data_IF_691466433296
#
_entry.id   IF_691466433296
#
_cell.length_a   1.000
_cell.length_b   1.000
_cell.length_c   1.000
_cell.angle_alpha   90.00
_cell.angle_beta   90.00
_cell.angle_gamma   90.00
#
_symmetry.space_group_name_H-M   'P 1'
#
loop_
_entity.id
_entity.type
_entity.pdbx_description
1 polymer ?
#
# COMPACT_ATOMS: atom_id res chain seq x y z
N UNK A 1 -7.84 -28.04 15.58
CA UNK A 1 -8.83 -27.47 15.58
C UNK A 1 -8.44 -25.79 14.59
N UNK A 2 -9.43 -25.14 14.01
CA UNK A 2 -9.19 -24.16 12.80
C UNK A 2 -9.30 -23.22 13.41
N UNK A 3 -8.08 -22.06 13.90
CA UNK A 3 -8.14 -21.00 14.52
C UNK A 3 -8.97 -20.02 13.55
N UNK A 4 -9.88 -19.63 14.18
CA UNK A 4 -10.74 -18.44 13.30
C UNK A 4 -9.75 -17.25 13.49
N UNK A 5 -8.84 -17.18 12.64
CA UNK A 5 -7.62 -16.22 12.77
C UNK A 5 -8.40 -14.77 12.64
N UNK A 6 -9.01 -13.69 11.89
CA UNK A 6 -10.03 -12.85 11.90
C UNK A 6 -11.10 -12.71 13.19
N UNK A 7 -11.71 -13.34 13.68
CA UNK A 7 -12.63 -13.33 14.70
C UNK A 7 -11.51 -13.36 15.80
N UNK A 8 -10.55 -14.32 16.24
CA UNK A 8 -9.89 -13.82 17.71
C UNK A 8 -8.73 -12.60 17.06
N UNK A 9 -8.79 -12.08 16.29
CA UNK A 9 -7.84 -10.62 16.14
C UNK A 9 -8.76 -9.62 16.68
N UNK A 10 -9.96 -9.81 15.71
CA UNK A 10 -11.25 -8.75 16.46
C UNK A 10 -11.77 -9.07 17.82
N UNK A 11 -11.54 -9.50 18.12
CA UNK A 11 -11.39 -10.60 19.89
C UNK A 11 -10.44 -10.04 20.77
N UNK A 12 -9.34 -9.72 20.31
CA UNK A 12 -8.40 -9.61 21.59
C UNK A 12 -7.83 -8.23 21.11
N UNK A 13 -7.79 -7.90 19.35
CA UNK A 13 -6.39 -6.36 19.27
C UNK A 13 -6.99 -5.52 20.08
N UNK A 14 -8.10 -5.14 20.07
CA UNK A 14 -9.21 -3.52 21.53
C UNK A 14 -9.10 -4.27 22.46
N UNK A 15 -8.32 -4.98 23.12
CA UNK A 15 -7.57 -5.27 24.69
C UNK A 15 -6.15 -5.31 24.75
N UNK A 16 -5.60 -5.54 23.83
CA UNK A 16 -4.47 -5.17 23.98
C UNK A 16 -3.65 -3.07 24.24
N UNK A 17 -2.71 -2.68 25.41
CA UNK A 17 -2.02 -1.83 25.18
C UNK A 17 -0.83 -2.13 24.25
N UNK A 18 -1.04 -1.02 23.25
CA UNK A 18 -0.25 -0.56 22.26
C UNK A 18 0.94 0.19 21.82
N UNK A 19 0.69 0.76 23.27
CA UNK A 19 1.76 1.90 23.52
C UNK A 19 3.04 1.12 23.22
N UNK A 20 4.21 1.58 22.88
CA UNK A 20 5.39 1.17 21.73
C UNK A 20 5.85 -0.20 21.87
N UNK A 21 4.66 -1.10 20.99
CA UNK A 21 4.46 -2.33 20.47
C UNK A 21 5.16 -2.05 19.26
N UNK A 22 5.96 -3.26 18.71
CA UNK A 22 5.87 -3.57 17.14
C UNK A 22 4.84 -4.13 16.76
N UNK A 23 4.50 -4.30 15.39
CA UNK A 23 3.34 -5.47 15.07
C UNK A 23 3.90 -7.02 15.27
N UNK A 24 5.05 -7.32 15.71
CA UNK A 24 4.98 -8.80 16.14
C UNK A 24 4.46 -8.97 17.55
N UNK A 25 5.11 -8.00 18.44
CA UNK A 25 4.58 -8.01 19.93
C UNK A 25 3.48 -7.86 19.71
N UNK A 26 2.62 -7.02 18.75
CA UNK A 26 1.45 -7.43 19.09
C UNK A 26 0.64 -9.32 18.38
N UNK A 27 1.37 -9.48 17.47
CA UNK A 27 1.05 -11.33 16.84
C UNK A 27 1.36 -11.85 18.13
N UNK A 28 2.49 -11.28 18.54
CA UNK A 28 2.79 -12.40 19.83
C UNK A 28 2.16 -12.48 21.02
N UNK A 29 1.05 -11.45 21.31
CA UNK A 29 0.80 -11.20 22.45
C UNK A 29 -0.88 -11.67 21.68
N UNK A 30 -1.48 -11.86 20.62
CA UNK A 30 -2.73 -12.44 19.99
C UNK A 30 -2.33 -13.81 20.49
N UNK A 31 -1.42 -14.53 19.98
CA UNK A 31 -0.76 -15.98 19.72
C UNK A 31 -0.82 -16.32 21.06
N UNK A 32 -0.27 -15.82 22.00
CA UNK A 32 -0.47 -16.06 23.80
C UNK A 32 -1.74 -16.22 24.04
N UNK A 33 -2.19 -15.36 23.79
CA UNK A 33 -3.97 -15.51 24.46
C UNK A 33 -4.61 -16.14 23.91
N UNK A 34 -4.86 -16.74 22.37
CA UNK A 34 -5.11 -17.61 21.51
C UNK A 34 -4.72 -18.98 22.05
N UNK A 35 -3.45 -19.22 22.17
CA UNK A 35 -3.09 -20.24 23.24
C UNK A 35 -3.67 -20.66 24.67
N UNK A 36 -3.64 -20.01 25.03
CA UNK A 36 -4.08 -19.47 26.75
C UNK A 36 -5.95 -20.46 26.57
N UNK A 37 -6.60 -19.54 25.57
CA UNK A 37 -8.03 -19.75 25.53
C UNK A 37 -8.15 -21.42 25.02
N UNK A 38 -6.97 -22.02 24.25
CA UNK A 38 -7.58 -22.85 23.75
C UNK A 38 -7.38 -24.38 24.55
N UNK A 39 -8.57 -24.91 24.29
CA UNK A 39 -8.84 -26.55 25.43
C UNK A 39 -7.89 -27.52 24.45
N UNK A 40 -7.62 -27.58 23.24
CA UNK A 40 -6.94 -28.19 22.66
C UNK A 40 -5.47 -28.19 21.88
N UNK A 41 -4.82 -28.71 22.00
CA UNK A 41 -3.35 -28.69 20.97
C UNK A 41 -3.18 -27.89 19.80
N UNK A 42 -2.78 -26.88 19.63
CA UNK A 42 -2.62 -26.37 18.61
C UNK A 42 -1.67 -26.34 17.67
N UNK A 43 -1.48 -26.70 16.45
CA UNK A 43 -0.23 -27.22 16.00
C UNK A 43 0.50 -25.89 15.20
N UNK A 44 1.95 -25.82 15.41
CA UNK A 44 2.78 -24.58 14.95
C UNK A 44 2.88 -24.58 13.90
N UNK A 45 2.29 -25.20 12.78
CA UNK A 45 2.01 -25.08 11.14
C UNK A 45 0.29 -23.92 11.33
N UNK A 46 -0.36 -24.44 11.90
CA UNK A 46 -1.33 -23.61 12.16
C UNK A 46 -1.08 -22.10 12.74
N UNK A 47 -0.36 -22.25 13.86
CA UNK A 47 -0.27 -20.88 13.91
C UNK A 47 0.60 -19.70 12.96
N UNK A 48 2.24 -20.28 12.81
CA UNK A 48 2.38 -19.90 10.91
C UNK A 48 1.47 -19.61 10.25
N UNK A 49 1.01 -20.38 9.92
CA UNK A 49 -0.33 -19.42 8.95
C UNK A 49 -0.92 -18.16 9.85
N UNK A 50 -1.83 -18.20 10.84
CA UNK A 50 -2.30 -16.92 11.79
C UNK A 50 -1.25 -16.12 11.39
N UNK A 51 -0.35 -16.03 12.01
CA UNK A 51 0.79 -15.16 12.44
C UNK A 51 0.74 -14.15 11.09
N UNK A 52 0.96 -14.94 10.16
CA UNK A 52 1.18 -13.88 9.04
C UNK A 52 0.01 -13.13 8.79
N UNK A 53 -1.41 -13.91 9.31
CA UNK A 53 -2.78 -12.67 8.77
C UNK A 53 -2.72 -11.84 10.27
N UNK A 54 -2.14 -12.33 11.25
CA UNK A 54 -2.55 -11.32 12.20
C UNK A 54 -1.48 -10.25 12.14
N UNK A 55 0.09 -10.49 11.20
CA UNK A 55 1.06 -9.20 11.49
C UNK A 55 0.11 -8.17 10.11
N UNK A 56 -0.15 -8.80 9.33
CA UNK A 56 -0.92 -7.94 8.34
C UNK A 56 -2.07 -6.77 8.67
N UNK A 57 -2.79 -7.53 9.75
CA UNK A 57 -3.99 -7.27 10.25
C UNK A 57 -3.45 -6.06 11.58
N UNK A 58 -2.67 -6.16 12.36
CA UNK A 58 -1.72 -5.53 13.29
C UNK A 58 -1.28 -4.31 12.10
N UNK A 59 -0.58 -4.52 11.02
CA UNK A 59 -0.68 -2.97 10.20
C UNK A 59 -1.43 -2.23 9.82
N UNK A 60 -2.39 -3.10 9.49
CA UNK A 60 -3.55 -2.17 8.89
C UNK A 60 -4.33 -1.30 10.05
N UNK A 61 -4.41 -1.97 11.15
CA UNK A 61 -5.04 -1.67 12.28
C UNK A 61 -4.45 -0.01 12.76
N UNK A 62 -2.81 -0.73 13.28
CA UNK A 62 -1.94 0.57 12.87
C UNK A 62 -1.84 1.54 11.88
N UNK A 63 -2.19 1.56 10.72
CA UNK A 63 -2.12 2.61 9.85
C UNK A 63 -3.36 3.37 9.67
N UNK A 64 -4.52 2.75 10.14
CA UNK A 64 -5.57 3.08 10.48
C UNK A 64 -5.61 4.12 11.14
N UNK A 65 -5.65 3.73 12.78
CA UNK A 65 -4.76 4.70 14.31
C UNK A 65 -3.97 5.77 13.48
N UNK A 66 -3.24 5.46 13.21
CA UNK A 66 -1.86 6.51 12.46
C UNK A 66 -2.49 7.74 11.72
N UNK A 67 -3.09 7.00 10.66
CA UNK A 67 -3.09 8.28 9.44
C UNK A 67 -3.84 9.05 9.84
N UNK A 68 -5.23 8.59 11.03
CA UNK A 68 -6.45 9.30 11.51
C UNK A 68 -5.75 10.68 12.30
N UNK A 69 -4.85 10.37 12.88
CA UNK A 69 -3.99 11.18 13.95
C UNK A 69 -2.76 11.65 13.40
N UNK A 70 -2.28 11.37 12.41
CA UNK A 70 -0.86 11.85 11.80
C UNK A 70 -1.61 13.18 10.87
N UNK A 71 -2.65 13.02 9.62
CA UNK A 71 -2.62 13.43 8.82
C UNK A 71 -4.42 13.74 8.85
N UNK A 72 -4.16 15.40 8.26
CA UNK A 72 -6.10 15.43 7.89
C UNK A 72 -6.63 15.20 6.39
N UNK A 73 -5.33 14.80 5.50
CA UNK A 73 -5.84 14.85 4.01
C UNK A 73 -5.53 13.36 2.87
N UNK A 74 -5.09 12.74 3.88
CA UNK A 74 -4.72 11.44 3.43
C UNK A 74 -5.20 10.53 4.10
N UNK A 75 -5.55 9.29 3.51
CA UNK A 75 -6.61 8.27 4.22
C UNK A 75 -5.23 6.34 3.41
N UNK A 76 -5.39 5.97 4.03
CA UNK A 76 -4.93 4.38 3.47
C UNK A 76 -6.38 3.30 3.10
N UNK A 77 -6.22 2.54 2.06
CA UNK A 77 -7.42 1.76 1.54
C UNK A 77 -6.51 0.54 1.27
N UNK A 78 -6.55 -0.73 2.06
CA UNK A 78 -6.13 -2.15 1.61
C UNK A 78 -6.99 -2.34 0.27
N UNK A 79 -6.42 -2.75 -0.29
CA UNK A 79 -6.93 -3.03 -1.92
C UNK A 79 -7.64 -4.65 -1.74
N UNK A 80 -8.37 -4.50 -2.80
CA UNK A 80 -8.70 -6.32 -2.30
C UNK A 80 -7.93 -7.08 -3.40
N UNK A 81 -8.10 -8.34 -3.48
CA UNK A 81 -7.69 -9.13 -4.47
C UNK A 81 -7.66 -9.08 -5.61
N UNK A 82 -6.83 -9.02 -7.07
CA UNK A 82 -7.08 -8.61 -8.17
C UNK A 82 -8.27 -9.01 -9.03
N UNK A 83 -8.63 -10.47 -8.64
CA UNK A 83 -10.19 -11.01 -8.76
C UNK A 83 -11.14 -9.94 -8.33
N UNK A 84 -10.83 -8.95 -7.38
CA UNK A 84 -12.36 -8.18 -7.09
C UNK A 84 -12.06 -7.07 -7.52
N UNK A 85 -11.18 -5.98 -7.52
CA UNK A 85 -11.01 -5.48 -8.40
C UNK A 85 -9.60 -5.04 -8.88
N UNK A 86 -9.20 -4.48 -9.80
CA UNK A 86 -8.18 -4.03 -10.64
C UNK A 86 -7.79 -2.47 -9.61
N UNK A 87 -6.66 -2.22 -9.68
CA UNK A 87 -5.77 -0.98 -9.10
C UNK A 87 -6.57 -0.12 -9.72
N UNK A 88 -6.82 -0.05 -11.01
CA UNK A 88 -7.25 1.25 -11.86
C UNK A 88 -8.62 1.28 -11.97
N UNK A 89 -9.05 0.23 -11.47
CA UNK A 89 -10.89 0.78 -11.26
C UNK A 89 -10.76 1.25 -10.03
N UNK A 90 -10.17 1.70 -9.08
CA UNK A 90 -10.65 2.94 -7.93
C UNK A 90 -10.85 4.20 -8.79
N UNK A 91 -10.21 5.03 -10.22
CA UNK A 91 -10.90 6.02 -10.57
C UNK A 91 -12.07 5.86 -11.10
N UNK A 92 -12.61 6.98 -11.54
CA UNK A 92 -14.07 7.30 -12.07
C UNK A 92 -13.66 6.60 -13.68
N UNK A 93 -14.56 6.05 -13.95
CA UNK A 93 -14.68 5.47 -15.19
C UNK A 93 -14.33 6.75 -16.44
N UNK A 94 -14.90 7.86 -16.51
CA UNK A 94 -14.38 9.09 -17.21
C UNK A 94 -12.98 9.30 -17.30
N UNK A 95 -12.52 9.20 -15.66
CA UNK A 95 -11.00 9.58 -15.67
C UNK A 95 -9.80 8.81 -16.64
N UNK A 96 -10.44 7.44 -16.39
CA UNK A 96 -9.62 6.33 -17.31
C UNK A 96 -10.15 5.89 -18.63
N UNK A 97 -10.98 6.74 -18.99
CA UNK A 97 -11.31 6.25 -20.58
C UNK A 97 -10.34 5.91 -21.42
N UNK A 98 -9.08 6.75 -21.74
CA UNK A 98 -7.61 6.85 -22.41
C UNK A 98 -7.28 5.64 -22.43
N UNK A 99 -6.80 4.69 -20.87
CA UNK A 99 -6.37 3.74 -20.62
C UNK A 99 -7.30 3.00 -20.75
N UNK A 100 -8.54 2.64 -20.73
CA UNK A 100 -9.37 1.20 -20.83
C UNK A 100 -9.42 1.30 -22.50
N UNK A 101 -9.55 2.30 -23.42
CA UNK A 101 -9.22 2.65 -24.83
C UNK A 101 -7.99 1.87 -25.18
N UNK A 102 -6.65 2.01 -24.64
CA UNK A 102 -5.60 1.51 -24.73
C UNK A 102 -5.49 -0.02 -24.71
N UNK A 103 -6.02 -0.17 -23.27
CA UNK A 103 -6.19 -1.46 -23.00
C UNK A 103 -7.15 -2.59 -23.93
N UNK A 104 -7.88 -2.07 -24.64
CA UNK A 104 -9.06 -2.62 -25.86
C UNK A 104 -8.06 -2.72 -27.26
N UNK A 105 -7.45 -1.40 -27.69
CA UNK A 105 -6.74 -1.24 -28.49
C UNK A 105 -5.67 -2.97 -28.53
N UNK A 106 -5.25 -2.74 -27.43
CA UNK A 106 -3.91 -4.04 -27.30
C UNK A 106 -4.71 -5.53 -27.32
N UNK A 107 -5.80 -5.79 -26.40
CA UNK A 107 -6.64 -6.92 -26.73
C UNK A 107 -7.16 -7.24 -28.22
N UNK A 108 -7.76 -6.22 -29.08
CA UNK A 108 -8.05 -6.36 -30.41
C UNK A 108 -7.18 -6.23 -31.29
N UNK A 109 -5.84 -6.92 -31.03
CA UNK A 109 -5.11 -6.52 -32.25
C UNK A 109 -5.05 -8.13 -32.75
N UNK A 110 -4.56 -8.69 -34.23
CA UNK A 110 -4.56 -9.97 -34.79
C UNK A 110 -3.71 -10.79 -33.77
N UNK A 111 -2.36 -10.21 -32.83
CA UNK A 111 -1.55 -11.02 -31.62
C UNK A 111 -2.17 -10.18 -30.84
N UNK A 112 -2.92 -10.56 -29.54
CA UNK A 112 -3.28 -9.45 -28.76
C UNK A 112 -2.60 -9.13 -27.62
N UNK A 113 -2.03 -8.33 -27.04
CA UNK A 113 -1.18 -8.10 -25.95
C UNK A 113 -2.50 -7.93 -25.37
N UNK A 114 -1.96 -8.54 -23.58
CA UNK A 114 -2.39 -8.59 -22.24
C UNK A 114 -1.44 -7.74 -21.08
N UNK A 115 -2.00 -6.42 -20.65
CA UNK A 115 -1.30 -5.97 -19.44
C UNK A 115 -1.75 -6.59 -18.24
N UNK A 116 -1.17 -7.46 -17.64
CA UNK A 116 -1.42 -7.99 -16.29
C UNK A 116 -0.48 -7.89 -15.25
N UNK A 117 -1.03 -7.36 -13.73
CA UNK A 117 -0.86 -6.97 -13.24
C UNK A 117 -1.45 -7.54 -11.61
N UNK A 118 -0.98 -7.97 -10.60
CA UNK A 118 -1.37 -8.16 -9.67
C UNK A 118 -1.97 -6.24 -8.62
N UNK A 119 -2.49 -6.55 -7.83
CA UNK A 119 -3.37 -5.28 -7.37
C UNK A 119 -2.46 -4.89 -6.06
N UNK A 120 -1.59 -3.57 -5.83
CA UNK A 120 -0.72 -3.37 -4.84
C UNK A 120 -1.81 -3.54 -3.62
N UNK A 121 -0.85 -3.92 -2.42
CA UNK A 121 -1.83 -4.16 -1.73
C UNK A 121 -2.23 -3.06 -0.38
N UNK A 122 -1.96 -1.81 -0.92
CA UNK A 122 -2.69 -0.73 -0.36
C UNK A 122 -2.77 0.76 -1.60
N UNK A 123 -3.57 1.53 -1.24
CA UNK A 123 -3.89 3.01 -2.03
C UNK A 123 -3.61 3.96 -1.20
N UNK A 124 -3.25 4.99 -1.39
CA UNK A 124 -3.10 6.36 -0.78
C UNK A 124 -4.06 6.88 -1.36
N UNK A 125 -5.01 7.50 -0.62
CA UNK A 125 -5.94 8.37 -1.20
C UNK A 125 -6.36 9.49 -0.44
N UNK A 126 -7.02 10.62 -1.05
CA UNK A 126 -7.23 11.92 -0.55
C UNK A 126 -9.16 11.60 0.85
N UNK A 127 -8.94 12.15 2.00
CA UNK A 127 -9.35 11.78 3.00
C UNK A 127 -11.44 12.21 3.13
N UNK A 128 -11.05 13.13 2.00
CA UNK A 128 -12.50 13.82 1.71
C UNK A 128 -13.38 12.48 0.81
N UNK A 129 -12.93 11.93 0.03
CA UNK A 129 -13.33 10.60 -0.74
C UNK A 129 -13.79 9.51 0.25
N UNK A 130 -13.63 9.56 1.43
CA UNK A 130 -13.73 8.24 2.24
C UNK A 130 -15.19 8.90 2.80
N UNK A 131 -15.00 10.31 3.28
CA UNK A 131 -15.97 11.11 3.63
C UNK A 131 -17.17 11.33 3.33
N UNK A 132 -17.10 11.35 1.83
CA UNK A 132 -18.16 11.57 1.45
C UNK A 132 -19.13 10.05 0.70
N UNK A 133 -18.01 9.27 0.86
CA UNK A 133 -18.73 7.80 -0.27
C UNK A 133 -18.48 6.73 1.46
N UNK A 134 -18.39 6.78 2.72
CA UNK A 134 -18.60 6.17 3.91
C UNK A 134 -19.91 6.77 4.55
N UNK A 135 -20.89 5.89 4.41
CA UNK A 135 -21.94 5.94 5.68
C UNK A 135 -21.37 5.60 7.30
N UNK A 136 -20.00 5.15 6.53
CA UNK A 136 -19.65 4.15 8.27
C UNK A 136 -18.62 5.63 9.22
N UNK A 137 -18.66 5.73 10.42
CA UNK A 137 -17.97 6.64 11.20
C UNK A 137 -16.38 5.59 11.01
N UNK A 138 -15.85 4.90 10.31
CA UNK A 138 -14.75 4.53 9.94
C UNK A 138 -13.61 5.85 10.44
N UNK A 139 -13.87 6.94 9.82
CA UNK A 139 -12.75 8.27 10.53
C UNK A 139 -13.30 8.50 11.82
N UNK A 140 -13.83 8.50 12.65
CA UNK A 140 -14.36 8.50 13.95
C UNK A 140 -13.71 7.19 14.88
N UNK A 141 -13.69 6.00 14.22
CA UNK A 141 -13.34 5.19 15.27
C UNK A 141 -11.78 4.53 14.88
N UNK A 142 -11.26 4.39 15.82
CA UNK A 142 -9.60 4.30 16.12
C UNK A 142 -9.37 2.83 16.04
N UNK A 143 -10.67 2.12 16.21
CA UNK A 143 -10.27 0.55 15.94
C UNK A 143 -11.99 -0.06 15.52
N UNK A 144 -12.34 0.37 14.14
CA UNK A 144 -12.94 -0.06 13.07
C UNK A 144 -13.30 -1.67 13.08
N UNK A 145 -14.27 -2.13 13.09
CA UNK A 145 -14.75 -3.71 13.05
C UNK A 145 -14.04 -3.82 11.38
N UNK A 146 -13.31 -5.31 11.43
CA UNK A 146 -12.55 -5.81 10.61
C UNK A 146 -12.94 -5.35 8.67
N UNK A 147 -13.99 -5.57 8.96
CA UNK A 147 -14.54 -5.71 7.57
C UNK A 147 -14.76 -4.53 6.64
N UNK A 148 -15.28 -3.67 8.05
CA UNK A 148 -15.03 -2.11 7.31
C UNK A 148 -13.82 -1.64 6.42
N UNK A 149 -12.51 -1.97 7.46
CA UNK A 149 -11.16 -1.78 6.97
C UNK A 149 -10.95 -2.53 5.41
N UNK A 150 -11.53 -4.05 5.80
CA UNK A 150 -11.08 -4.79 4.26
C UNK A 150 -11.77 -4.59 3.17
N UNK A 151 -13.07 -4.26 3.60
CA UNK A 151 -14.14 -3.66 2.35
C UNK A 151 -14.30 -2.41 1.75
N UNK A 152 -13.45 -1.21 2.56
CA UNK A 152 -13.91 0.21 2.14
C UNK A 152 -13.13 0.31 0.59
N UNK A 153 -12.30 -0.68 0.18
CA UNK A 153 -12.29 0.00 -1.35
C UNK A 153 -13.15 -0.79 -1.92
N UNK A 154 -13.96 -1.57 -1.76
CA UNK A 154 -15.45 -1.77 -2.46
C UNK A 154 -16.53 -0.25 -2.50
N UNK A 155 -16.22 0.06 -1.39
CA UNK A 155 -17.05 1.72 -0.87
C UNK A 155 -16.06 3.12 -1.95
N UNK A 156 -14.75 2.66 -2.43
CA UNK A 156 -14.31 3.48 -2.83
C UNK A 156 -14.38 3.10 -4.48
N UNK A 157 -14.66 2.09 -4.70
CA UNK A 157 -14.74 1.54 -6.39
C UNK A 157 -15.03 2.81 -7.42
N UNK A 158 -14.39 2.99 -8.42
CA UNK A 158 -15.23 3.97 -9.18
C UNK A 158 -15.37 5.35 -8.90
N UNK A 159 -14.40 6.08 -7.89
CA UNK A 159 -15.07 7.15 -6.97
C UNK A 159 -14.19 8.11 -7.37
N UNK A 160 -12.87 7.59 -7.03
CA UNK A 160 -11.64 8.72 -7.01
C UNK A 160 -11.14 9.44 -8.82
N UNK A 161 -11.62 10.46 -8.54
CA UNK A 161 -10.53 11.51 -9.23
C UNK A 161 -9.17 11.63 -9.18
N UNK A 162 -8.42 11.77 -10.36
CA UNK A 162 -7.11 11.38 -10.60
C UNK A 162 -6.15 11.85 -9.24
N UNK A 163 -6.28 13.16 -9.33
CA UNK A 163 -5.75 13.91 -8.33
C UNK A 163 -6.03 13.67 -6.95
N UNK A 164 -7.61 13.10 -6.52
CA UNK A 164 -7.52 12.19 -5.51
C UNK A 164 -6.48 11.33 -4.83
N UNK A 165 -6.16 10.02 -5.85
CA UNK A 165 -4.92 9.04 -5.63
C UNK A 165 -3.73 9.12 -5.63
N UNK A 166 -3.12 9.63 -4.17
CA UNK A 166 -1.41 9.71 -4.18
C UNK A 166 -0.51 9.03 -4.98
N UNK A 167 -0.77 8.01 -4.21
CA UNK A 167 0.09 6.68 -4.42
C UNK A 167 -0.56 5.22 -3.71
N UNK A 168 0.56 4.29 -4.54
CA UNK A 168 0.23 3.01 -4.08
C UNK A 168 1.25 2.31 -2.95
N UNK A 169 0.85 1.64 -2.37
CA UNK A 169 2.26 0.71 -1.19
C UNK A 169 2.18 -0.75 -1.29
N UNK A 170 2.88 -1.48 -1.37
CA UNK A 170 3.02 -2.37 -1.27
C UNK A 170 3.77 -3.01 -0.07
N UNK A 171 3.25 -3.86 0.57
CA UNK A 171 4.02 -4.39 2.36
C UNK A 171 4.50 -6.11 2.26
N UNK A 172 6.03 -5.79 2.07
CA UNK A 172 6.62 -7.01 1.92
C UNK A 172 6.74 -7.22 3.34
N UNK A 173 6.02 -8.46 3.86
CA UNK A 173 6.73 -9.41 4.79
C UNK A 173 7.35 -10.47 4.75
N UNK A 174 7.97 -10.80 3.39
CA UNK A 174 9.30 -11.66 3.13
C UNK A 174 10.65 -10.68 2.48
N UNK A 175 11.49 -11.90 2.37
CA UNK A 175 12.84 -11.40 1.72
C UNK A 175 12.70 -12.86 0.46
N UNK A 176 11.32 -12.42 -0.03
CA UNK A 176 11.70 -13.84 -1.10
C UNK A 176 11.55 -13.29 -2.56
N UNK A 177 12.96 -14.00 -3.17
CA UNK A 177 13.51 -13.44 -4.17
C UNK A 177 12.62 -13.16 -5.29
N UNK A 178 11.16 -14.15 -5.44
CA UNK A 178 9.75 -13.40 -6.67
C UNK A 178 9.23 -12.31 -5.94
N UNK A 179 9.11 -11.71 -4.78
CA UNK A 179 8.25 -11.24 -4.18
C UNK A 179 8.84 -9.37 -4.58
N UNK A 180 10.43 -9.37 -5.22
CA UNK A 180 10.69 -8.49 -5.52
C UNK A 180 10.39 -7.70 -6.65
N UNK A 181 10.26 -8.89 -7.85
CA UNK A 181 10.31 -8.76 -8.52
C UNK A 181 9.24 -8.37 -9.61
N UNK A 182 8.05 -9.07 -8.69
CA UNK A 182 6.39 -8.68 -8.47
C UNK A 182 6.07 -7.35 -8.27
N UNK A 183 6.47 -6.89 -7.41
CA UNK A 183 6.39 -5.24 -6.87
C UNK A 183 7.06 -4.59 -8.08
N UNK A 184 8.06 -4.50 -8.21
CA UNK A 184 8.75 -3.77 -9.20
C UNK A 184 8.04 -3.84 -10.52
N UNK A 185 6.92 -4.61 -11.07
CA UNK A 185 6.24 -5.05 -12.02
C UNK A 185 5.09 -4.16 -11.43
N UNK A 186 4.61 -4.58 -11.01
CA UNK A 186 3.25 -3.68 -10.13
C UNK A 186 3.53 -2.44 -10.06
N UNK A 187 4.51 -1.41 -9.85
CA UNK A 187 5.14 -0.41 -9.60
C UNK A 187 4.79 0.69 -11.23
N UNK A 188 5.82 -0.52 -11.92
CA UNK A 188 5.91 -0.12 -13.61
C UNK A 188 4.46 -0.33 -14.14
N UNK A 189 3.28 -0.73 -13.80
CA UNK A 189 2.18 -0.82 -14.30
C UNK A 189 1.62 0.05 -14.13
N UNK A 190 0.94 0.56 -12.31
CA UNK A 190 0.46 1.27 -11.87
C UNK A 190 1.02 2.22 -12.38
N UNK A 191 2.51 3.33 -12.75
CA UNK A 191 2.69 3.95 -12.98
C UNK A 191 2.89 4.20 -14.31
N UNK A 192 3.02 3.37 -15.27
CA UNK A 192 2.32 3.34 -16.57
C UNK A 192 0.78 3.61 -16.98
N UNK A 193 -0.07 3.08 -16.13
CA UNK A 193 -1.45 3.57 -15.99
C UNK A 193 -1.50 4.64 -15.52
N UNK A 194 -1.15 5.24 -14.84
CA UNK A 194 -1.72 6.39 -14.26
C UNK A 194 -1.06 7.66 -15.30
N UNK A 195 -0.30 7.54 -16.03
CA UNK A 195 0.42 8.24 -17.76
C UNK A 195 -0.84 8.70 -18.39
N UNK A 196 -1.59 7.26 -18.23
CA UNK A 196 -2.84 7.79 -19.22
C UNK A 196 -4.40 8.04 -18.82
N UNK A 197 -4.00 8.04 -17.47
CA UNK A 197 -5.06 8.58 -16.52
C UNK A 197 -5.23 10.01 -16.01
N UNK A 198 -4.14 10.45 -15.41
CA UNK A 198 -3.82 11.23 -14.89
C UNK A 198 -3.49 12.39 -15.42
N UNK A 199 -3.58 13.88 -16.08
CA UNK A 199 -3.23 14.59 -16.16
C UNK A 199 -1.58 14.97 -16.10
N UNK A 200 -0.72 15.43 -17.07
CA UNK A 200 0.86 15.35 -17.10
C UNK A 200 1.80 16.15 -15.86
N UNK A 201 0.99 16.59 -14.69
CA UNK A 201 1.43 17.51 -13.62
C UNK A 201 1.45 16.27 -12.41
N UNK A 202 0.41 15.26 -12.69
CA UNK A 202 0.61 14.43 -11.24
C UNK A 202 1.31 13.70 -11.06
N UNK A 203 2.24 13.30 -9.95
CA UNK A 203 3.26 12.38 -10.17
C UNK A 203 2.58 11.66 -8.97
N UNK A 204 2.22 10.51 -9.38
CA UNK A 204 2.00 8.64 -8.89
C UNK A 204 2.93 8.88 -7.98
N UNK A 205 2.56 8.37 -6.63
CA UNK A 205 3.70 7.87 -5.88
C UNK A 205 3.50 6.23 -6.05
N UNK A 206 4.96 5.65 -5.63
CA UNK A 206 4.64 3.64 -5.33
C UNK A 206 6.01 3.17 -4.56
N UNK A 207 5.25 3.55 -2.92
CA UNK A 207 6.19 2.76 -2.07
C UNK A 207 5.96 1.84 -1.49
N UNK A 208 7.59 0.87 -0.87
CA UNK A 208 7.08 -0.27 -0.23
C UNK A 208 7.89 -0.31 1.29
N UNK A 209 6.55 -0.57 2.01
CA UNK A 209 6.81 -1.02 3.54
C UNK A 209 7.17 -2.69 3.71
N UNK A 210 8.22 -2.36 4.82
CA UNK A 210 8.68 -3.91 5.18
C UNK A 210 10.61 -3.90 4.89
N UNK A 211 11.08 -5.29 5.44
CA UNK A 211 12.02 -5.20 5.73
C UNK A 211 12.82 -5.85 4.20
N UNK A 212 14.37 -5.12 3.83
CA UNK A 212 14.65 -5.56 2.26
C UNK A 212 15.89 -5.64 2.91
N UNK A 213 16.65 -6.43 2.23
CA UNK A 213 17.90 -7.09 1.67
C UNK A 213 18.77 -6.07 0.84
N UNK A 214 19.97 -5.63 0.51
CA UNK A 214 20.52 -5.66 -0.51
C UNK A 214 20.38 -5.66 -1.63
N UNK A 215 19.61 -6.94 -2.02
CA UNK A 215 19.35 -7.32 -3.50
C UNK A 215 18.19 -6.88 -3.54
N UNK A 216 17.17 -6.35 -2.55
CA UNK A 216 15.96 -5.78 -2.84
C UNK A 216 15.97 -4.73 -3.18
N UNK A 217 17.19 -3.76 -2.61
CA UNK A 217 17.58 -2.35 -3.06
C UNK A 217 18.00 -1.87 -3.97
N UNK A 218 19.21 -3.27 -4.59
CA UNK A 218 19.46 -3.32 -5.78
C UNK A 218 17.99 -3.29 -6.93
N UNK A 219 17.12 -3.96 -7.00
CA UNK A 219 15.87 -3.99 -7.44
C UNK A 219 15.08 -2.95 -7.49
N UNK A 220 14.67 -2.34 -6.42
CA UNK A 220 13.78 -1.32 -6.00
C UNK A 220 14.29 -0.06 -6.18
N UNK A 221 15.60 0.05 -6.95
CA UNK A 221 16.30 1.51 -7.57
C UNK A 221 16.29 1.00 -8.98
N UNK A 222 15.57 0.07 -9.50
CA UNK A 222 15.19 -0.06 -11.14
C UNK A 222 14.43 0.87 -11.56
N UNK A 223 14.69 1.31 -12.99
CA UNK A 223 14.11 2.82 -13.46
C UNK A 223 12.68 1.92 -13.91
N UNK A 224 11.66 3.36 -14.02
CA UNK A 224 10.89 3.81 -14.68
C UNK A 224 10.71 3.07 -15.84
N UNK A 225 10.20 1.41 -16.72
CA UNK A 225 10.45 1.34 -17.92
C UNK A 225 10.32 2.31 -18.87
N UNK A 226 8.81 3.09 -19.09
CA UNK A 226 8.79 3.96 -19.99
C UNK A 226 9.54 4.96 -19.91
N UNK A 227 10.14 5.87 -18.71
CA UNK A 227 11.03 6.76 -19.06
C UNK A 227 12.53 6.84 -19.33
N UNK A 228 12.87 5.02 -19.69
CA UNK A 228 13.81 5.30 -20.15
C UNK A 228 14.24 5.84 -21.67
N UNK A 229 15.27 6.60 -22.09
CA UNK A 229 15.76 7.45 -22.74
C UNK A 229 15.61 6.40 -24.35
N UNK A 230 14.54 6.50 -24.89
CA UNK A 230 14.25 6.31 -26.27
C UNK A 230 15.58 7.09 -26.99
N UNK A 231 16.61 6.45 -27.64
CA UNK A 231 17.51 7.17 -28.52
C UNK A 231 17.63 8.81 -28.94
N UNK A 232 18.85 9.47 -28.27
CA UNK A 232 18.79 11.04 -28.34
C UNK A 232 18.19 11.65 -27.20
N UNK A 233 17.62 10.80 -25.80
CA UNK A 233 17.55 11.78 -25.14
C UNK A 233 17.95 11.53 -23.62
N UNK A 234 17.63 12.86 -22.66
CA UNK A 234 18.55 12.67 -21.47
C UNK A 234 18.45 12.13 -20.51
N UNK A 235 19.56 11.65 -19.54
CA UNK A 235 19.72 10.58 -19.17
C UNK A 235 18.55 10.70 -17.54
N UNK A 236 18.94 12.25 -17.52
CA UNK A 236 18.62 13.15 -16.14
C UNK A 236 16.61 12.58 -16.06
N UNK A 237 16.19 12.77 -16.99
CA UNK A 237 14.64 12.52 -16.64
C UNK A 237 14.41 11.00 -16.46
N UNK A 238 15.25 9.79 -15.99
CA UNK A 238 15.35 8.29 -15.98
C UNK A 238 14.69 8.68 -14.14
N UNK A 239 12.80 8.61 -14.17
CA UNK A 239 12.55 8.30 -12.94
C UNK A 239 12.70 6.99 -12.51
N UNK A 240 12.77 6.45 -11.23
CA UNK A 240 12.95 5.28 -10.56
C UNK A 240 11.19 4.74 -10.35
N UNK A 241 11.14 3.46 -10.63
CA UNK A 241 9.67 2.40 -10.15
C UNK A 241 8.85 2.64 -9.52
N UNK A 242 9.77 2.23 -8.06
CA UNK A 242 9.47 2.51 -7.06
C UNK A 242 10.09 4.01 -6.06
N UNK A 243 9.34 4.59 -5.20
CA UNK A 243 9.80 5.79 -5.17
C UNK A 243 10.82 5.87 -3.73
N UNK A 244 10.46 4.96 -3.13
CA UNK A 244 11.11 4.87 -1.62
C UNK A 244 10.25 3.44 -0.66
N UNK A 245 11.31 3.02 -0.11
CA UNK A 245 11.56 1.86 0.54
C UNK A 245 11.76 2.07 1.90
N UNK A 246 10.77 1.62 2.77
CA UNK A 246 10.90 1.51 4.27
C UNK A 246 10.67 0.53 5.30
N UNK A 247 11.20 0.42 6.19
CA UNK A 247 11.10 -0.94 7.38
C UNK A 247 10.33 -0.07 8.31
N UNK A 248 8.84 -0.15 8.72
CA UNK A 248 8.26 0.43 9.82
C UNK A 248 7.75 -0.92 10.20
N UNK A 249 7.94 -0.90 11.94
CA UNK A 249 7.89 -1.95 12.82
C UNK A 249 6.66 -1.43 13.95
N UNK A 250 6.56 -0.14 14.06
CA UNK A 250 5.61 0.50 15.48
C UNK A 250 4.63 1.62 14.26
N UNK A 251 3.75 1.54 15.06
CA UNK A 251 2.37 2.53 14.87
C UNK A 251 3.04 4.25 14.84
N UNK A 252 4.34 4.25 16.17
CA UNK A 252 4.97 5.58 16.16
C UNK A 252 5.79 5.77 15.05
N UNK A 253 6.43 4.69 13.78
CA UNK A 253 7.35 5.43 12.68
C UNK A 253 6.05 4.97 11.57
N UNK A 254 4.80 4.88 12.32
CA UNK A 254 3.69 5.25 11.13
C UNK A 254 3.63 6.61 11.21
N UNK A 255 3.35 6.73 12.55
CA UNK A 255 2.63 8.55 12.75
C UNK A 255 4.07 9.24 11.90
N UNK A 256 5.68 8.98 11.75
CA UNK A 256 6.75 10.13 10.84
C UNK A 256 6.54 9.69 9.68
N UNK A 257 6.53 8.72 9.26
CA UNK A 257 5.99 8.02 8.07
C UNK A 257 4.53 9.32 6.91
N UNK A 258 3.35 8.99 7.67
CA UNK A 258 2.28 10.04 7.42
C UNK A 258 2.59 11.22 7.02
N UNK A 259 3.39 11.76 8.65
CA UNK A 259 3.57 13.25 7.83
C UNK A 259 4.95 13.58 7.12
N UNK A 260 5.71 12.80 6.86
CA UNK A 260 6.74 12.77 5.93
C UNK A 260 5.90 12.67 3.83
N UNK A 261 5.26 11.70 3.97
CA UNK A 261 4.36 11.68 2.99
C UNK A 261 3.37 12.56 2.70
N UNK A 262 2.97 13.38 3.73
CA UNK A 262 2.07 14.50 2.94
C UNK A 262 2.81 15.83 2.79
N UNK A 263 4.16 15.98 3.04
CA UNK A 263 4.65 16.83 3.22
C UNK A 263 5.57 16.69 1.82
N UNK A 264 5.61 15.88 1.04
CA UNK A 264 6.26 15.07 0.16
C UNK A 264 5.08 15.73 -1.38
N UNK A 265 3.88 15.19 -0.86
CA UNK A 265 2.65 15.35 -1.63
C UNK A 265 2.65 16.61 -1.78
N UNK A 266 2.57 17.34 -0.71
CA UNK A 266 2.83 19.06 -1.15
C UNK A 266 3.97 19.71 -1.93
N UNK A 267 4.75 19.31 -1.83
CA UNK A 267 6.01 19.88 -2.60
C UNK A 267 6.05 19.25 -4.13
N UNK A 268 5.69 18.19 -4.10
CA UNK A 268 5.46 17.34 -5.93
C UNK A 268 4.18 18.09 -6.29
N UNK A 269 2.91 18.82 -5.20
CA UNK A 269 2.07 19.97 -6.46
C UNK A 269 2.54 21.32 -6.55
N UNK A 270 3.99 21.48 -6.04
CA UNK A 270 4.51 22.73 -5.77
C UNK A 270 5.26 23.46 -6.76
N UNK A 271 5.86 22.00 -7.84
CA UNK A 271 6.60 22.06 -8.58
C UNK A 271 8.29 21.84 -7.88
N UNK A 272 8.32 21.79 -6.92
CA UNK A 272 9.62 21.72 -5.65
C UNK A 272 10.15 20.69 -4.85
N UNK A 273 9.61 19.51 -5.76
CA UNK A 273 9.74 18.39 -5.39
C UNK A 273 11.55 18.02 -5.81
N UNK A 274 12.25 17.50 -4.95
CA UNK A 274 13.55 17.15 -4.93
C UNK A 274 13.77 15.68 -5.07
N UNK A 275 14.82 15.28 -5.89
CA UNK A 275 15.38 14.15 -6.24
C UNK A 275 15.12 12.85 -5.00
N UNK A 276 14.63 11.57 -5.42
CA UNK A 276 14.04 10.22 -4.52
C UNK A 276 15.33 10.18 -3.40
N UNK A 277 16.60 10.81 -4.26
CA UNK A 277 17.62 9.78 -3.30
C UNK A 277 18.15 10.99 -1.83
N UNK A 278 17.50 12.16 -1.88
CA UNK A 278 17.41 13.12 -0.92
C UNK A 278 16.42 13.35 0.30
N UNK A 279 15.28 12.05 -0.61
CA UNK A 279 13.90 12.47 0.22
C UNK A 279 13.54 11.34 1.16
N UNK A 280 15.00 10.18 1.33
CA UNK A 280 14.86 9.09 2.25
C UNK A 280 15.93 8.98 2.76
N UNK A 281 17.28 9.24 2.68
CA UNK A 281 18.41 8.46 2.76
C UNK A 281 19.03 9.07 3.96
N UNK A 282 19.16 10.40 4.51
CA UNK A 282 19.33 10.69 5.76
C UNK A 282 18.62 9.96 6.88
N UNK A 283 18.34 9.05 6.99
CA UNK A 283 18.40 7.79 7.82
C UNK A 283 18.65 6.41 7.95
N UNK A 284 20.21 6.50 8.40
CA UNK A 284 20.85 5.76 8.81
C UNK A 284 20.49 5.75 10.50
N UNK A 285 19.36 5.29 10.50
CA UNK A 285 18.97 4.90 11.99
C UNK A 285 19.84 4.17 12.17
N UNK A 286 21.09 4.08 12.77
CA UNK A 286 22.11 3.25 13.68
C UNK A 286 21.58 3.66 14.74
N UNK A 287 20.89 2.75 15.83
CA UNK A 287 20.70 2.17 17.15
C UNK A 287 20.74 0.79 16.77
#
# INVERSE_FOLDING_TARGET
MAIRKNDEFEAIYPTLNLDGLTFLDIVDRIEQVVIQKSTQAITQGSLNNCRGTWNELAFIMEAHRSILQSTENLYLVKMGSETSIKFWEIYQKESRQKYDLLIDIFKNKQEPIFIRCSTPDFVVISRDIVRESSSSNILQNSSPPLKEINELYKVIKNKCLPYQVKGFISLKTSNRPDRRYQILVEANVAKFASRYIHESAHRLRYDIIGESNPSDREVFSAPLIFTLPRSGNNITSVERAIDSEVNIKSGQELDEYWKRYEEIIKLDREEKAVSPEEEFVNDNLDF
#
